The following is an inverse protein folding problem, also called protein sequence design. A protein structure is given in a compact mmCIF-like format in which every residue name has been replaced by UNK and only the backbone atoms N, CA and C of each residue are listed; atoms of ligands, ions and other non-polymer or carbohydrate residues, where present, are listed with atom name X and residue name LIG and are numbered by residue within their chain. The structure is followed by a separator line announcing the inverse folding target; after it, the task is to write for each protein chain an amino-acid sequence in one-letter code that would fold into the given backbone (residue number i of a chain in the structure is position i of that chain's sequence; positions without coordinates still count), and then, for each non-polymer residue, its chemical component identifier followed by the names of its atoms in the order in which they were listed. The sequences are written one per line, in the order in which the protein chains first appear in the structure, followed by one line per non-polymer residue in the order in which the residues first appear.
data_IF_324674787874
#
_entry.id   IF_324674787874
#
_cell.length_a   1.000
_cell.length_b   1.000
_cell.length_c   1.000
_cell.angle_alpha   90.00
_cell.angle_beta   90.00
_cell.angle_gamma   90.00
#
_symmetry.space_group_name_H-M   'P 1'
#
loop_
_entity.id
_entity.type
_entity.pdbx_description
1 polymer ?
#
# COMPACT_ATOMS: atom_id res chain seq x y z
N UNK A 1 -26.51 9.24 0.97
CA UNK A 1 -26.79 7.99 -0.09
C UNK A 1 -24.90 7.71 -0.23
N UNK A 2 -24.02 6.92 0.52
CA UNK A 2 -22.76 6.31 0.46
C UNK A 2 -22.44 6.68 -1.16
N UNK A 3 -21.37 7.27 -1.33
CA UNK A 3 -21.30 7.30 -2.97
C UNK A 3 -20.65 5.81 -3.83
N UNK A 4 -21.08 5.76 -4.81
CA UNK A 4 -21.09 3.62 -4.58
C UNK A 4 -19.80 3.43 -5.28
N UNK A 5 -18.93 5.01 -5.65
CA UNK A 5 -17.52 5.01 -5.95
C UNK A 5 -16.41 4.21 -4.85
N UNK A 6 -17.08 4.86 -3.39
CA UNK A 6 -16.17 4.72 -2.04
C UNK A 6 -16.80 3.48 -1.69
N UNK A 7 -17.83 2.73 -1.88
CA UNK A 7 -17.92 1.11 -1.50
C UNK A 7 -17.84 0.82 -2.48
N UNK A 8 -16.83 0.85 -3.71
CA UNK A 8 -16.19 0.31 -4.32
C UNK A 8 -14.91 -0.12 -3.96
N UNK A 9 -13.97 1.54 -3.65
CA UNK A 9 -12.58 1.47 -3.08
C UNK A 9 -12.28 0.82 -1.94
N UNK A 10 -13.39 1.21 -1.22
CA UNK A 10 -13.16 0.23 0.29
C UNK A 10 -13.14 -1.59 -0.07
N UNK A 11 -13.98 -2.10 -0.98
CA UNK A 11 -13.85 -3.28 -0.93
C UNK A 11 -12.75 -3.86 -1.82
N UNK A 12 -12.37 -3.04 -2.57
CA UNK A 12 -11.00 -3.16 -3.31
C UNK A 12 -9.98 -3.55 -2.23
N UNK A 13 -9.97 -2.74 -1.60
CA UNK A 13 -9.00 -2.03 -0.13
C UNK A 13 -9.21 -3.16 0.85
N UNK A 14 -9.87 -3.47 1.14
CA UNK A 14 -10.49 -4.76 1.90
C UNK A 14 -10.22 -6.32 1.74
N UNK A 15 -10.78 -6.60 -0.13
CA UNK A 15 -9.64 -7.76 -0.44
C UNK A 15 -8.40 -7.39 -0.69
N UNK A 16 -8.25 -6.45 -0.91
CA UNK A 16 -6.10 -6.41 -1.00
C UNK A 16 -5.29 -6.61 0.54
N UNK A 17 -5.98 -6.33 1.21
CA UNK A 17 -5.50 -6.85 2.64
C UNK A 17 -5.87 -8.11 2.84
N UNK A 18 -6.91 -8.88 2.78
CA UNK A 18 -7.23 -9.99 2.85
C UNK A 18 -5.95 -11.22 2.39
N UNK A 19 -5.94 -10.68 0.39
CA UNK A 19 -5.03 -11.25 -0.10
C UNK A 19 -3.40 -11.09 0.64
N UNK A 20 -3.06 -10.10 0.76
CA UNK A 20 -1.73 -10.46 1.67
C UNK A 20 -1.40 -10.81 2.50
N UNK A 21 -2.74 -10.54 3.91
CA UNK A 21 -2.86 -11.88 4.59
C UNK A 21 -2.41 -13.11 4.52
N UNK A 22 -3.32 -13.44 3.13
CA UNK A 22 -3.06 -15.07 3.22
C UNK A 22 -2.05 -15.18 2.25
N UNK A 23 -0.91 -14.68 1.77
CA UNK A 23 0.39 -14.71 1.03
C UNK A 23 1.50 -14.62 2.11
N UNK A 24 1.31 -13.90 3.52
CA UNK A 24 1.81 -14.43 4.25
C UNK A 24 1.59 -15.50 5.05
N UNK A 25 0.56 -15.99 5.24
CA UNK A 25 -0.40 -17.51 5.96
C UNK A 25 0.55 -18.25 4.65
N UNK A 26 0.60 -18.58 3.54
CA UNK A 26 1.06 -18.90 2.83
C UNK A 26 3.10 -18.99 3.25
N UNK A 27 3.27 -18.13 3.56
CA UNK A 27 4.86 -17.64 3.25
C UNK A 27 5.41 -18.49 4.50
N UNK A 28 4.31 -18.29 5.77
CA UNK A 28 4.83 -19.34 6.91
C UNK A 28 4.74 -20.82 6.94
N UNK A 29 3.85 -20.67 6.33
CA UNK A 29 2.97 -22.57 6.92
C UNK A 29 3.63 -23.64 5.47
N UNK A 30 3.52 -22.74 4.04
CA UNK A 30 4.09 -23.67 3.05
C UNK A 30 5.91 -23.44 3.06
N UNK A 31 6.46 -22.15 3.09
CA UNK A 31 8.13 -21.68 2.97
C UNK A 31 8.30 -21.79 4.60
N UNK A 32 8.13 -21.99 5.19
CA UNK A 32 8.89 -22.50 6.78
C UNK A 32 9.24 -20.86 7.26
N UNK A 33 9.17 -19.93 6.68
CA UNK A 33 9.55 -18.76 7.32
C UNK A 33 9.38 -17.91 8.20
N UNK A 34 10.03 -17.35 9.58
CA UNK A 34 9.79 -17.37 10.72
C UNK A 34 8.61 -15.97 10.25
N UNK A 35 7.68 -15.84 11.08
CA UNK A 35 6.28 -14.87 11.58
C UNK A 35 7.14 -13.57 12.12
N UNK A 36 7.99 -13.59 12.92
CA UNK A 36 8.66 -12.73 13.69
C UNK A 36 9.54 -12.16 12.40
N UNK A 37 10.07 -12.55 11.14
CA UNK A 37 11.12 -11.88 10.65
C UNK A 37 9.93 -11.44 9.23
N UNK A 38 9.21 -12.07 9.07
CA UNK A 38 7.90 -11.34 8.16
C UNK A 38 7.35 -9.80 8.49
N UNK A 39 6.78 -9.46 9.85
CA UNK A 39 6.52 -8.82 10.25
C UNK A 39 7.56 -7.78 9.91
N UNK A 40 9.09 -7.83 10.41
CA UNK A 40 10.09 -6.80 10.23
C UNK A 40 10.01 -6.85 8.89
N UNK A 41 9.89 -7.65 7.54
CA UNK A 41 9.70 -7.01 6.49
C UNK A 41 9.02 -6.22 5.93
N UNK A 42 7.39 -6.91 6.69
CA UNK A 42 6.15 -6.11 6.21
C UNK A 42 6.12 -4.60 6.86
N UNK A 43 7.15 -4.38 8.12
CA UNK A 43 7.28 -3.30 8.43
C UNK A 43 8.26 -2.42 7.68
N UNK A 44 9.02 -2.79 7.14
CA UNK A 44 10.16 -2.12 6.50
C UNK A 44 9.51 -1.92 4.88
N UNK A 45 8.63 -2.58 4.27
CA UNK A 45 8.27 -2.11 3.37
C UNK A 45 6.62 -1.02 3.49
N UNK A 46 6.42 -0.67 4.13
CA UNK A 46 5.44 -0.04 4.87
C UNK A 46 6.17 1.31 4.90
N UNK A 47 7.24 1.13 5.51
CA UNK A 47 8.76 2.58 5.70
C UNK A 47 8.77 2.97 3.92
N UNK A 48 8.97 1.88 3.50
CA UNK A 48 9.77 2.04 2.03
C UNK A 48 8.05 2.79 1.05
N UNK A 49 7.39 2.01 0.79
CA UNK A 49 5.78 3.17 0.71
C UNK A 49 5.55 4.53 1.32
N UNK A 50 6.12 4.95 2.45
CA UNK A 50 5.56 6.07 2.88
C UNK A 50 6.89 7.11 2.53
N UNK A 51 7.82 6.68 2.29
CA UNK A 51 9.03 7.09 2.22
C UNK A 51 8.59 7.96 0.75
N UNK A 52 8.79 6.83 -0.21
CA UNK A 52 8.34 7.11 -1.59
C UNK A 52 7.18 7.83 -1.74
N UNK A 53 6.10 7.36 -1.11
CA UNK A 53 4.87 8.86 -1.11
C UNK A 53 5.63 9.95 -0.83
N UNK A 54 6.36 10.18 0.15
CA UNK A 54 6.85 11.68 0.79
C UNK A 54 7.48 12.54 0.06
N UNK A 55 8.67 11.32 -0.99
CA UNK A 55 9.49 11.66 -2.08
C UNK A 55 8.55 12.24 -2.79
N UNK A 56 7.55 11.68 -3.51
CA UNK A 56 6.85 11.84 -5.22
C UNK A 56 5.70 12.78 -4.68
N UNK A 57 5.35 13.52 -3.75
CA UNK A 57 4.42 14.31 -3.46
C UNK A 57 4.65 15.76 -3.71
N UNK A 58 6.36 16.34 -3.61
CA UNK A 58 6.90 17.56 -3.89
C UNK A 58 6.76 17.66 -5.62
N UNK A 59 7.44 16.61 -5.98
CA UNK A 59 7.68 16.29 -7.41
C UNK A 59 6.15 16.63 -7.96
N UNK A 60 5.06 15.87 -7.38
CA UNK A 60 3.54 15.97 -8.42
C UNK A 60 3.46 17.35 -7.99
N UNK A 61 3.38 17.80 -6.83
CA UNK A 61 2.74 19.48 -6.78
C UNK A 61 3.85 20.61 -7.58
N UNK A 62 5.25 20.06 -8.08
CA UNK A 62 6.19 20.92 -8.54
C UNK A 62 5.17 21.31 -10.31
N UNK A 63 4.98 19.69 -10.63
CA UNK A 63 4.39 19.39 -12.30
C UNK A 63 2.91 19.67 -12.27
N UNK A 64 2.11 19.78 -10.95
CA UNK A 64 0.79 20.55 -10.84
C UNK A 64 1.09 21.49 -11.46
N UNK A 65 2.04 22.79 -10.47
CA UNK A 65 1.62 24.40 -10.24
C UNK A 65 2.32 24.44 -11.85
N UNK A 66 3.51 23.81 -12.80
CA UNK A 66 3.82 24.31 -13.62
C UNK A 66 2.91 23.87 -14.69
N UNK A 67 1.85 23.00 -14.52
CA UNK A 67 0.68 22.34 -15.50
C UNK A 67 -0.31 23.92 -15.55
N UNK A 68 -0.49 24.60 -14.42
CA UNK A 68 -1.43 25.85 -14.31
C UNK A 68 -1.21 26.81 -15.18
N UNK A 69 0.36 26.99 -15.32
CA UNK A 69 1.16 28.12 -15.81
C UNK A 69 1.04 28.01 -17.48
N UNK A 70 0.64 27.11 -18.15
CA UNK A 70 0.68 27.20 -19.10
C UNK A 70 -1.19 27.06 -19.40
#
# INVERSE_FOLDING_TARGET
MLNRRYIKAIRTATLGVLATMALMWGAVDIVGVSAEALFGYVWLSIQAVLVLIAISVPFAALLYFFRRRR
#
